data_IF_935210698403
#
_entry.id   IF_935210698403
#
_cell.length_a   1.000
_cell.length_b   1.000
_cell.length_c   1.000
_cell.angle_alpha   90.00
_cell.angle_beta   90.00
_cell.angle_gamma   90.00
#
_symmetry.space_group_name_H-M   'P 1'
#
loop_
_entity.id
_entity.type
_entity.pdbx_description
1 polymer ?
#
# COMPACT_ATOMS: atom_id res chain seq x y z
N UNK A 1 3.14 6.78 -6.34
CA UNK A 1 3.10 5.62 -7.41
C UNK A 1 3.39 6.59 -8.89
N UNK A 2 3.71 6.06 -10.14
CA UNK A 2 3.41 6.77 -11.41
C UNK A 2 2.60 6.04 -11.44
N UNK A 3 2.00 6.77 -12.48
CA UNK A 3 0.61 6.19 -13.45
C UNK A 3 0.75 5.65 -14.48
N UNK A 4 0.15 5.36 -15.27
CA UNK A 4 0.29 3.93 -16.43
C UNK A 4 0.67 4.73 -17.95
N UNK A 5 0.40 6.48 -17.90
CA UNK A 5 0.82 7.23 -18.58
C UNK A 5 2.64 7.44 -18.66
N UNK A 6 2.89 7.41 -17.51
CA UNK A 6 3.77 7.94 -16.71
C UNK A 6 5.50 7.15 -17.19
N UNK A 7 5.14 5.64 -17.20
CA UNK A 7 5.64 4.33 -16.97
C UNK A 7 6.92 4.64 -18.36
N UNK A 8 7.77 4.29 -17.58
CA UNK A 8 8.94 4.58 -18.79
C UNK A 8 9.64 2.80 -18.73
N UNK A 9 9.56 2.00 -19.97
CA UNK A 9 10.15 0.87 -20.26
C UNK A 9 10.33 0.62 -21.69
N UNK A 10 11.17 -0.93 -21.78
CA UNK A 10 10.99 -0.93 -23.44
C UNK A 10 10.66 -2.67 -23.33
N UNK A 11 9.75 -2.89 -23.93
CA UNK A 11 9.56 -4.21 -24.18
C UNK A 11 10.69 -5.37 -25.65
N UNK A 12 11.29 -6.25 -24.77
CA UNK A 12 11.95 -7.31 -26.01
C UNK A 12 11.65 -8.47 -25.46
N UNK A 13 11.03 -9.10 -26.50
CA UNK A 13 10.46 -10.62 -26.25
C UNK A 13 9.99 -10.94 -25.73
N UNK A 14 9.02 -10.01 -25.38
CA UNK A 14 7.67 -10.09 -24.05
C UNK A 14 8.23 -10.10 -23.05
N UNK A 15 9.35 -9.36 -22.64
CA UNK A 15 10.27 -9.06 -21.19
C UNK A 15 10.07 -7.89 -21.15
N UNK A 16 9.88 -7.10 -20.09
CA UNK A 16 9.81 -5.66 -19.26
C UNK A 16 11.14 -5.15 -19.02
N UNK A 17 11.81 -4.15 -19.89
CA UNK A 17 12.89 -3.66 -19.52
C UNK A 17 12.65 -2.13 -18.75
N UNK A 18 12.53 -1.69 -17.32
CA UNK A 18 12.21 -0.70 -16.95
C UNK A 18 13.89 0.17 -17.15
N UNK A 19 13.58 1.71 -17.31
CA UNK A 19 14.10 2.53 -18.08
C UNK A 19 14.47 3.57 -16.93
N UNK A 20 15.44 3.07 -15.97
CA UNK A 20 15.82 3.30 -14.93
C UNK A 20 16.87 4.59 -15.22
N UNK A 21 17.29 5.37 -14.06
CA UNK A 21 17.79 6.64 -14.42
C UNK A 21 18.94 6.51 -13.33
N UNK A 22 20.03 7.12 -13.39
CA UNK A 22 21.30 7.15 -12.95
C UNK A 22 20.98 8.64 -11.58
N UNK A 23 20.61 8.30 -10.79
CA UNK A 23 20.60 9.12 -9.58
C UNK A 23 21.72 10.49 -9.56
N UNK A 24 22.97 10.05 -9.58
CA UNK A 24 24.06 10.46 -9.47
C UNK A 24 24.19 11.57 -10.97
N UNK A 25 23.25 11.52 -12.52
CA UNK A 25 23.53 12.32 -13.24
C UNK A 25 23.42 13.95 -13.02
N UNK A 26 24.18 14.45 -13.25
CA UNK A 26 24.46 15.71 -12.80
C UNK A 26 23.08 17.03 -13.50
N UNK A 27 23.15 16.21 -14.57
CA UNK A 27 21.61 17.42 -15.01
C UNK A 27 20.46 17.06 -14.59
N UNK A 28 19.91 15.51 -14.04
CA UNK A 28 19.29 15.23 -13.70
C UNK A 28 18.53 15.94 -12.52
N UNK A 29 19.65 15.55 -11.54
CA UNK A 29 20.17 16.23 -10.06
C UNK A 29 19.67 17.72 -10.22
N UNK A 30 20.51 18.56 -10.85
CA UNK A 30 20.33 20.15 -11.22
C UNK A 30 18.47 20.32 -10.94
N UNK A 31 17.77 19.49 -12.40
CA UNK A 31 16.86 19.44 -12.79
C UNK A 31 15.35 19.16 -11.43
N UNK A 32 15.61 17.91 -10.68
CA UNK A 32 15.14 17.76 -9.22
C UNK A 32 15.34 18.65 -8.37
N UNK A 33 16.49 19.51 -8.21
CA UNK A 33 16.47 20.07 -7.21
C UNK A 33 15.71 21.77 -7.67
N UNK A 34 15.79 22.26 -9.14
CA UNK A 34 14.97 22.92 -9.29
C UNK A 34 13.12 23.08 -8.85
N UNK A 35 13.05 21.51 -9.03
CA UNK A 35 11.87 20.99 -8.63
C UNK A 35 11.31 21.57 -7.07
N UNK A 36 12.09 21.04 -6.48
CA UNK A 36 12.55 21.11 -4.61
C UNK A 36 12.47 22.24 -4.05
N UNK A 37 13.29 23.29 -4.55
CA UNK A 37 13.47 24.13 -4.31
C UNK A 37 12.21 25.37 -4.75
N UNK A 38 11.53 24.71 -6.08
CA UNK A 38 10.00 25.09 -6.56
C UNK A 38 9.38 25.51 -5.06
N UNK A 39 8.65 24.07 -4.91
CA UNK A 39 7.86 23.82 -3.80
C UNK A 39 8.43 24.37 -2.65
N UNK A 40 9.83 24.26 -2.38
CA UNK A 40 10.25 25.40 -0.71
C UNK A 40 9.87 26.49 -0.92
N UNK A 41 10.14 27.70 -2.22
CA UNK A 41 9.36 28.64 -2.53
C UNK A 41 8.41 29.12 -2.09
N UNK A 42 7.20 28.06 -2.26
CA UNK A 42 5.88 28.28 -2.74
C UNK A 42 4.98 27.72 -1.23
N UNK A 43 5.33 27.74 -0.33
CA UNK A 43 4.75 27.38 0.73
C UNK A 43 3.16 28.38 0.53
N UNK A 44 1.93 28.00 1.20
CA UNK A 44 0.80 28.24 1.18
C UNK A 44 0.21 28.72 0.21
N UNK A 45 1.09 28.35 -1.25
CA UNK A 45 0.56 28.97 -2.43
C UNK A 45 -0.77 27.85 -2.87
N UNK A 46 -1.40 27.79 -3.68
CA UNK A 46 -2.50 27.00 -4.68
C UNK A 46 -1.47 26.00 -5.66
N UNK A 47 -1.66 24.69 -5.51
CA UNK A 47 -1.38 23.25 -5.72
C UNK A 47 -1.25 24.07 -7.71
N UNK A 48 -2.45 24.18 -8.13
CA UNK A 48 -2.41 24.63 -9.42
C UNK A 48 -0.89 25.66 -9.98
N UNK A 49 -1.09 26.96 -9.29
CA UNK A 49 0.24 27.90 -9.12
C UNK A 49 1.66 27.28 -8.96
N UNK A 50 1.63 26.38 -8.43
CA UNK A 50 2.82 25.34 -8.44
C UNK A 50 3.39 24.99 -9.21
N UNK A 51 2.46 23.84 -9.91
CA UNK A 51 2.39 23.84 -11.26
C UNK A 51 2.63 24.25 -12.48
N UNK A 52 1.92 25.25 -12.26
CA UNK A 52 1.78 25.78 -14.02
C UNK A 52 3.32 26.95 -13.56
N UNK A 53 3.84 27.54 -12.19
CA UNK A 53 5.25 27.95 -12.28
C UNK A 53 6.24 26.71 -12.90
N UNK A 54 6.00 25.53 -12.95
CA UNK A 54 6.73 24.66 -12.79
C UNK A 54 6.62 24.05 -14.24
N UNK A 55 5.56 24.35 -15.03
CA UNK A 55 5.49 23.88 -16.47
C UNK A 55 6.34 24.14 -18.13
N UNK A 56 7.04 25.52 -17.52
CA UNK A 56 8.23 25.75 -18.23
C UNK A 56 9.75 24.77 -18.41
N UNK A 57 9.78 24.78 -16.95
CA UNK A 57 10.88 24.23 -16.39
C UNK A 57 11.03 22.30 -17.50
N UNK A 58 9.35 21.84 -16.86
CA UNK A 58 8.84 20.17 -17.58
C UNK A 58 8.94 20.27 -18.94
N UNK A 59 8.62 21.38 -19.83
CA UNK A 59 8.18 21.75 -20.98
C UNK A 59 9.55 21.38 -21.60
N UNK A 60 10.94 22.37 -21.30
CA UNK A 60 11.93 22.49 -21.62
C UNK A 60 12.62 20.59 -21.81
N UNK A 61 11.99 19.88 -20.64
CA UNK A 61 12.68 18.56 -20.98
C UNK A 61 12.76 17.48 -21.79
N UNK A 62 13.98 17.01 -22.74
CA UNK A 62 13.88 16.70 -23.72
C UNK A 62 12.58 15.28 -23.02
N UNK A 63 12.64 14.19 -22.54
CA UNK A 63 12.12 13.62 -21.98
C UNK A 63 10.96 14.04 -20.95
N UNK A 64 9.69 14.39 -21.48
CA UNK A 64 8.51 14.25 -20.91
C UNK A 64 8.03 13.52 -19.66
N UNK A 65 8.09 12.46 -20.00
CA UNK A 65 7.17 11.31 -19.35
C UNK A 65 8.51 11.11 -18.22
N UNK A 66 9.45 11.15 -17.92
CA UNK A 66 10.90 11.26 -16.94
C UNK A 66 10.38 12.39 -15.92
N UNK A 67 10.14 13.42 -16.75
CA UNK A 67 9.67 15.13 -16.05
C UNK A 67 8.69 15.30 -15.63
N UNK A 68 7.69 14.68 -15.38
CA UNK A 68 6.44 14.86 -15.40
C UNK A 68 5.98 13.20 -13.87
N UNK A 69 6.85 12.49 -14.37
CA UNK A 69 7.12 11.45 -13.48
C UNK A 69 7.76 11.98 -11.90
N UNK A 70 8.67 12.33 -12.64
CA UNK A 70 9.65 12.74 -11.08
C UNK A 70 8.74 14.35 -10.48
N UNK A 71 8.55 15.33 -11.10
CA UNK A 71 7.35 16.24 -10.52
C UNK A 71 6.16 15.62 -10.15
N UNK A 72 5.57 14.27 -10.21
CA UNK A 72 4.04 13.85 -9.36
C UNK A 72 4.74 12.98 -8.00
N UNK A 73 6.10 12.52 -8.26
CA UNK A 73 6.21 11.72 -7.08
C UNK A 73 7.06 12.53 -5.69
N UNK A 74 7.23 13.79 -6.43
CA UNK A 74 7.42 14.88 -5.27
C UNK A 74 5.99 15.71 -4.91
N UNK A 75 5.57 16.31 -5.45
CA UNK A 75 4.18 16.30 -5.40
C UNK A 75 2.87 15.78 -4.56
N UNK A 76 3.01 14.03 -5.07
CA UNK A 76 2.21 13.32 -4.32
C UNK A 76 2.96 13.35 -2.91
N UNK A 77 3.87 13.49 -2.48
CA UNK A 77 4.66 13.84 -0.66
C UNK A 77 3.88 14.68 -0.29
N UNK A 78 3.78 15.82 -1.23
CA UNK A 78 3.25 16.69 -0.35
C UNK A 78 2.22 16.94 0.46
N UNK A 79 1.85 17.75 1.27
CA UNK A 79 0.67 18.19 2.29
C UNK A 79 0.15 19.05 1.88
N UNK A 80 -1.38 18.98 1.68
CA UNK A 80 -2.27 20.52 1.48
C UNK A 80 -3.25 20.21 2.01
N UNK A 81 -3.98 21.12 1.89
CA UNK A 81 -4.41 21.84 2.80
C UNK A 81 -6.21 22.54 2.66
N UNK A 82 -7.28 22.09 2.00
CA UNK A 82 -8.17 23.46 1.62
C UNK A 82 -8.58 23.81 3.30
N UNK A 83 -9.59 24.80 2.92
CA UNK A 83 -10.28 25.45 4.15
C UNK A 83 -11.74 24.41 4.24
N UNK A 84 -11.56 23.77 5.24
CA UNK A 84 -12.60 22.61 5.66
C UNK A 84 -13.90 23.22 6.09
N UNK A 85 -13.85 23.92 6.68
CA UNK A 85 -15.00 24.40 7.50
C UNK A 85 -16.21 25.36 6.43
N UNK A 86 -16.14 25.35 5.36
CA UNK A 86 -17.42 25.88 4.73
C UNK A 86 -17.39 24.94 3.33
N UNK A 87 -19.21 24.80 3.38
CA UNK A 87 -20.19 23.95 2.82
C UNK A 87 -20.03 24.50 1.00
N UNK A 88 -19.10 24.75 0.21
CA UNK A 88 -18.66 25.33 -0.97
C UNK A 88 -19.87 24.60 -1.94
N UNK A 89 -20.40 23.61 -1.89
CA UNK A 89 -20.76 22.49 -2.94
C UNK A 89 -22.74 23.40 -2.08
N UNK A 90 -22.94 23.38 -1.02
CA UNK A 90 -23.94 24.43 -0.84
C UNK A 90 -24.01 25.64 -1.12
N UNK A 91 -22.96 26.55 -1.09
CA UNK A 91 -23.06 27.91 -1.53
C UNK A 91 -22.75 28.10 -2.82
N UNK A 92 -22.60 27.18 -3.87
CA UNK A 92 -22.59 27.05 -5.04
C UNK A 92 -23.59 26.75 -5.53
N UNK A 93 -24.56 25.71 -4.58
CA UNK A 93 -26.24 25.86 -5.07
C UNK A 93 -26.92 27.01 -5.13
N UNK A 94 -26.84 27.74 -3.81
CA UNK A 94 -27.51 29.14 -3.62
C UNK A 94 -27.09 30.27 -5.11
N UNK A 95 -25.68 30.59 -4.78
CA UNK A 95 -25.22 31.17 -5.98
C UNK A 95 -25.89 30.71 -7.41
N UNK A 96 -26.15 29.79 -8.18
CA UNK A 96 -26.58 29.42 -9.47
C UNK A 96 -27.96 29.49 -9.30
N UNK A 97 -28.54 28.79 -8.25
CA UNK A 97 -30.04 29.07 -8.30
C UNK A 97 -30.17 30.82 -8.75
N UNK A 98 -29.93 31.21 -7.44
CA UNK A 98 -29.75 32.90 -7.86
C UNK A 98 -29.75 33.28 -9.59
N UNK A 99 -28.54 32.85 -9.83
CA UNK A 99 -28.18 32.97 -11.46
C UNK A 99 -29.09 32.85 -12.32
N UNK A 100 -29.53 31.78 -12.11
CA UNK A 100 -31.12 30.89 -12.76
C UNK A 100 -32.03 31.79 -12.52
N UNK A 101 -32.37 32.28 -11.60
CA UNK A 101 -33.82 33.22 -11.51
C UNK A 101 -33.40 34.73 -11.85
N UNK A 102 -32.14 35.31 -12.16
CA UNK A 102 -31.71 36.25 -12.65
C UNK A 102 -31.50 36.39 -14.32
N UNK A 103 -31.61 35.15 -14.66
CA UNK A 103 -31.02 35.34 -15.87
C UNK A 103 -32.31 35.11 -17.17
N UNK A 104 -33.80 34.91 -16.77
CA UNK A 104 -35.18 35.46 -16.99
C UNK A 104 -35.12 36.94 -17.38
N UNK A 105 -34.27 37.40 -16.99
CA UNK A 105 -34.52 39.52 -16.66
C UNK A 105 -33.31 39.92 -17.66
N UNK A 106 -32.47 38.96 -18.17
CA UNK A 106 -30.74 39.51 -19.06
C UNK A 106 -31.55 40.15 -20.03
N UNK A 107 -31.26 41.29 -20.74
CA UNK A 107 -31.22 41.84 -22.10
C UNK A 107 -30.13 41.51 -22.22
N UNK A 108 -29.91 41.37 -23.95
CA UNK A 108 -28.80 40.79 -24.65
C UNK A 108 -27.68 42.42 -24.34
N UNK A 109 -27.72 43.64 -23.87
CA UNK A 109 -27.60 45.02 -24.02
C UNK A 109 -26.38 45.18 -22.60
N UNK A 110 -27.14 44.11 -21.52
CA UNK A 110 -26.37 43.90 -19.72
C UNK A 110 -24.92 43.37 -20.03
N UNK A 111 -24.16 43.75 -19.46
CA UNK A 111 -22.59 43.75 -18.83
C UNK A 111 -22.79 42.47 -17.84
N UNK A 112 -22.20 41.22 -18.50
CA UNK A 112 -22.06 39.88 -18.13
C UNK A 112 -21.20 40.24 -16.37
N UNK A 113 -20.16 41.31 -16.23
CA UNK A 113 -19.46 41.57 -15.32
C UNK A 113 -20.38 42.17 -14.04
N UNK A 114 -21.37 42.79 -14.48
CA UNK A 114 -22.75 43.74 -13.64
C UNK A 114 -23.56 42.70 -13.37
N UNK A 115 -24.17 41.44 -14.24
CA UNK A 115 -24.42 40.34 -13.97
C UNK A 115 -24.10 39.43 -12.64
N UNK A 116 -23.21 39.46 -12.72
CA UNK A 116 -22.32 39.03 -11.98
C UNK A 116 -22.48 38.81 -10.47
N UNK A 117 -21.87 40.59 -10.68
CA UNK A 117 -21.88 41.28 -9.22
C UNK A 117 -23.37 40.89 -8.69
N UNK A 118 -24.22 41.69 -9.49
CA UNK A 118 -26.00 41.66 -9.25
C UNK A 118 -26.36 40.08 -8.30
N UNK A 119 -25.24 39.25 -8.98
CA UNK A 119 -26.03 37.89 -8.52
C UNK A 119 -25.14 37.50 -7.25
N UNK A 120 -24.37 37.99 -6.99
CA UNK A 120 -23.85 37.61 -5.76
C UNK A 120 -24.29 38.44 -4.72
N UNK A 121 -24.62 39.62 -5.07
CA UNK A 121 -24.94 40.83 -4.09
C UNK A 121 -26.45 40.00 -3.22
N UNK A 122 -27.12 39.69 -4.61
CA UNK A 122 -28.50 38.66 -4.41
C UNK A 122 -28.09 37.51 -3.56
N UNK A 123 -27.58 37.07 -3.76
CA UNK A 123 -27.14 35.95 -3.19
C UNK A 123 -27.10 35.62 -1.79
N UNK A 124 -26.63 36.92 -1.04
CA UNK A 124 -26.55 37.46 -0.21
C UNK A 124 -24.69 37.07 0.71
N UNK A 125 -24.66 36.80 2.14
CA UNK A 125 -23.72 36.65 2.90
C UNK A 125 -22.59 35.31 2.97
N UNK A 126 -24.12 34.13 2.30
CA UNK A 126 -23.59 33.12 2.41
C UNK A 126 -22.67 32.71 1.00
N UNK A 127 -22.81 33.73 0.22
CA UNK A 127 -21.75 32.91 -1.07
C UNK A 127 -20.93 34.12 -1.29
N UNK A 128 -20.42 35.20 0.02
CA UNK A 128 -19.04 35.74 0.03
C UNK A 128 -18.13 35.30 -0.18
N UNK A 129 -17.55 33.78 0.14
CA UNK A 129 -16.12 33.13 0.13
C UNK A 129 -16.13 32.73 -1.30
N UNK A 130 -16.88 32.69 -2.21
CA UNK A 130 -16.77 32.14 -3.42
C UNK A 130 -16.56 33.83 -4.63
N UNK A 131 -16.76 34.62 -3.87
CA UNK A 131 -16.40 35.63 -4.36
C UNK A 131 -15.14 35.82 -5.75
N UNK A 132 -13.68 35.38 -5.05
CA UNK A 132 -12.65 35.31 -5.90
C UNK A 132 -12.84 34.22 -6.41
N UNK A 133 -13.18 33.22 -6.23
CA UNK A 133 -13.41 31.28 -6.99
C UNK A 133 -14.47 30.38 -6.42
N UNK A 134 -15.22 30.26 -7.39
CA UNK A 134 -16.32 29.62 -6.74
C UNK A 134 -15.95 28.14 -6.36
N UNK A 135 -14.44 27.55 -6.46
CA UNK A 135 -14.10 25.91 -7.06
C UNK A 135 -12.89 25.75 -5.92
N UNK A 136 -12.86 26.69 -4.50
CA UNK A 136 -11.80 26.81 -3.66
C UNK A 136 -11.66 25.52 -3.03
N UNK A 137 -12.55 24.54 -3.20
CA UNK A 137 -12.89 23.11 -2.72
C UNK A 137 -12.25 22.10 -3.25
N UNK A 138 -12.09 22.68 -4.86
CA UNK A 138 -11.35 21.88 -5.48
C UNK A 138 -9.50 21.64 -5.49
N UNK A 139 -9.14 20.34 -5.46
CA UNK A 139 -7.78 19.95 -5.17
C UNK A 139 -6.37 20.82 -5.78
N UNK A 140 -6.97 21.39 -6.95
CA UNK A 140 -6.10 22.33 -7.66
C UNK A 140 -5.68 23.43 -6.81
N UNK A 141 -6.75 23.98 -5.77
CA UNK A 141 -6.41 25.05 -4.98
C UNK A 141 -6.03 24.62 -3.78
N UNK A 142 -6.14 23.58 -3.33
CA UNK A 142 -5.80 23.37 -2.01
C UNK A 142 -4.38 24.05 -1.81
N UNK A 143 -4.08 24.24 -0.71
CA UNK A 143 -2.93 25.09 -0.42
C UNK A 143 -1.79 24.23 -0.13
N UNK A 144 -0.64 24.58 -0.34
CA UNK A 144 0.86 23.72 0.03
C UNK A 144 1.51 24.06 1.59
N UNK A 145 1.32 23.05 2.40
CA UNK A 145 1.03 23.06 3.86
C UNK A 145 2.48 22.13 4.21
N UNK A 146 2.91 21.37 3.85
CA UNK A 146 3.78 20.24 4.48
C UNK A 146 4.47 19.66 3.41
N UNK A 147 5.77 20.35 2.84
CA UNK A 147 7.08 19.85 2.47
C UNK A 147 7.59 18.36 2.52
N UNK A 148 7.52 17.00 2.45
CA UNK A 148 8.97 16.08 2.34
C UNK A 148 9.66 16.42 2.63
N UNK A 149 10.60 15.34 3.55
CA UNK A 149 12.09 15.63 4.06
C UNK A 149 13.09 14.91 3.11
N UNK A 150 13.23 15.23 1.50
CA UNK A 150 13.54 14.55 0.68
C UNK A 150 14.63 15.64 -0.12
N UNK A 151 16.17 15.14 -0.61
CA UNK A 151 16.82 15.66 -1.34
C UNK A 151 16.59 15.26 -2.60
N UNK A 152 17.28 16.12 -3.61
CA UNK A 152 16.93 16.05 -4.92
C UNK A 152 17.42 14.72 -5.23
N UNK A 153 18.61 13.46 -4.77
CA UNK A 153 19.50 12.32 -5.13
C UNK A 153 18.03 11.68 -4.64
N UNK A 154 18.01 11.60 -3.36
CA UNK A 154 16.89 10.86 -2.71
C UNK A 154 15.38 11.06 -3.66
N UNK A 155 15.01 11.79 -3.94
CA UNK A 155 13.86 11.79 -5.08
C UNK A 155 14.15 11.07 -6.50
N UNK A 156 15.26 11.43 -7.04
CA UNK A 156 15.90 10.30 -7.96
C UNK A 156 15.68 9.09 -7.81
N UNK A 157 16.56 8.27 -6.73
CA UNK A 157 16.46 7.18 -5.78
C UNK A 157 14.95 6.63 -5.85
N UNK A 158 14.15 7.29 -5.51
CA UNK A 158 12.39 7.11 -5.51
C UNK A 158 12.12 6.77 -6.87
N UNK A 159 12.44 7.48 -8.01
CA UNK A 159 11.98 7.81 -9.25
C UNK A 159 11.96 6.06 -9.37
N UNK A 160 13.07 5.65 -9.54
CA UNK A 160 13.22 3.85 -9.91
C UNK A 160 12.64 2.74 -9.16
N UNK A 161 12.04 3.36 -7.70
CA UNK A 161 11.58 2.39 -6.92
C UNK A 161 10.00 2.22 -7.38
N UNK A 162 9.90 3.83 -7.38
CA UNK A 162 8.31 3.99 -7.53
C UNK A 162 7.93 3.49 -9.25
N UNK A 163 9.30 3.37 -10.33
CA UNK A 163 9.06 2.32 -11.70
C UNK A 163 8.55 0.92 -11.58
N UNK A 164 9.82 0.44 -10.72
CA UNK A 164 9.41 -0.99 -9.93
C UNK A 164 8.14 -1.17 -9.89
N UNK A 165 8.09 -0.36 -8.92
CA UNK A 165 6.27 -0.62 -8.15
C UNK A 165 5.62 -0.09 -8.84
N UNK A 166 5.33 0.34 -9.59
CA UNK A 166 4.41 0.70 -10.60
C UNK A 166 3.96 0.29 -11.66
N UNK A 167 4.91 -1.16 -11.78
CA UNK A 167 5.00 -1.85 -13.04
C UNK A 167 4.61 -3.37 -12.57
N UNK A 168 4.63 -3.54 -11.18
CA UNK A 168 4.15 -4.55 -10.07
C UNK A 168 3.05 -4.53 -9.61
N UNK A 169 2.07 -3.20 -9.67
CA UNK A 169 0.58 -2.89 -9.71
C UNK A 169 -0.06 -3.89 -10.14
N UNK A 170 0.51 -4.29 -11.86
CA UNK A 170 -0.09 -4.92 -12.86
C UNK A 170 -0.20 -6.32 -12.75
N UNK A 171 1.07 -6.94 -11.58
CA UNK A 171 0.90 -7.92 -11.56
C UNK A 171 0.20 -9.29 -10.92
N UNK A 172 -0.11 -9.97 -11.35
CA UNK A 172 -0.73 -11.53 -10.61
C UNK A 172 -0.04 -12.02 -9.33
N UNK A 173 1.19 -12.26 -9.13
CA UNK A 173 1.90 -12.24 -8.56
C UNK A 173 3.05 -12.39 -8.82
N UNK A 174 4.06 -12.63 -7.56
CA UNK A 174 5.60 -12.34 -7.84
C UNK A 174 6.19 -13.67 -7.18
N UNK A 175 6.73 -14.36 -8.55
CA UNK A 175 7.75 -15.20 -7.27
C UNK A 175 9.34 -14.89 -6.69
N UNK A 176 10.01 -15.05 -5.70
CA UNK A 176 11.00 -14.25 -5.88
C UNK A 176 11.94 -15.36 -4.65
N UNK A 177 13.22 -15.25 -4.99
CA UNK A 177 13.86 -15.86 -4.39
C UNK A 177 15.22 -14.88 -3.34
N UNK A 178 15.49 -15.45 -2.46
CA UNK A 178 15.86 -14.56 -1.62
C UNK A 178 17.04 -15.27 -0.70
N UNK A 179 18.41 -14.61 -0.50
CA UNK A 179 19.44 -15.24 0.04
C UNK A 179 19.96 -13.76 0.95
N UNK A 180 19.52 -14.50 2.11
CA UNK A 180 19.64 -13.40 3.34
C UNK A 180 20.29 -13.68 4.88
N UNK A 181 21.93 -13.91 5.25
CA UNK A 181 21.95 -14.47 6.27
C UNK A 181 21.72 -13.69 7.21
N UNK A 182 21.35 -12.49 7.13
CA UNK A 182 20.96 -11.49 8.67
C UNK A 182 19.64 -11.81 8.92
N UNK A 183 19.28 -12.91 10.52
CA UNK A 183 17.82 -13.16 10.72
C UNK A 183 17.26 -11.70 11.33
N UNK A 184 17.68 -10.91 11.46
CA UNK A 184 17.08 -9.72 11.38
C UNK A 184 16.54 -9.54 10.51
N UNK A 185 17.14 -9.01 9.42
CA UNK A 185 16.45 -8.70 8.44
C UNK A 185 15.49 -9.35 7.76
N UNK A 186 15.46 -10.94 7.91
CA UNK A 186 14.70 -11.61 7.13
C UNK A 186 13.15 -11.35 7.99
N UNK A 187 13.56 -11.17 9.12
CA UNK A 187 12.42 -11.26 10.64
C UNK A 187 11.64 -9.82 9.53
N UNK A 188 12.51 -8.94 9.35
CA UNK A 188 12.23 -7.45 8.99
C UNK A 188 11.33 -7.37 7.92
N UNK A 189 11.67 -8.63 6.70
CA UNK A 189 11.22 -8.69 5.53
C UNK A 189 9.58 -9.27 5.74
N UNK A 190 9.56 -10.39 6.16
CA UNK A 190 8.47 -11.17 6.60
C UNK A 190 7.29 -10.11 7.40
N UNK A 191 7.90 -9.26 8.78
CA UNK A 191 7.16 -8.80 8.98
C UNK A 191 6.34 -7.44 8.07
N UNK A 192 6.94 -7.14 7.08
CA UNK A 192 6.57 -6.24 5.81
C UNK A 192 5.68 -7.20 4.90
N UNK A 193 6.18 -8.13 4.81
CA UNK A 193 4.78 -9.70 4.25
C UNK A 193 3.83 -9.55 4.33
N UNK A 194 3.38 -9.24 6.26
CA UNK A 194 2.19 -9.38 6.89
C UNK A 194 1.61 -8.00 6.71
N UNK A 195 2.66 -6.68 7.17
CA UNK A 195 2.11 -5.65 7.29
C UNK A 195 1.23 -5.09 5.78
N UNK A 196 1.36 -5.36 5.05
CA UNK A 196 0.57 -5.13 3.38
C UNK A 196 -0.27 -6.39 3.67
N UNK A 197 -0.31 -7.44 4.60
CA UNK A 197 -1.54 -8.32 3.92
C UNK A 197 -1.33 -9.41 3.18
N UNK A 198 0.19 -9.58 2.47
CA UNK A 198 0.07 -10.84 1.94
C UNK A 198 0.85 -11.91 2.64
N UNK A 199 -0.40 -12.67 1.90
CA UNK A 199 0.34 -14.32 2.06
C UNK A 199 1.69 -14.79 1.19
N UNK A 200 2.50 -15.68 1.45
CA UNK A 200 3.41 -16.31 0.58
C UNK A 200 3.31 -18.09 0.61
N UNK A 201 3.45 -18.66 -0.46
CA UNK A 201 3.32 -20.10 -0.69
C UNK A 201 5.35 -20.05 -0.18
N UNK A 202 5.66 -20.23 0.53
CA UNK A 202 7.31 -20.11 0.93
C UNK A 202 7.69 -21.52 1.02
N UNK A 203 8.48 -22.02 -0.22
CA UNK A 203 9.05 -23.00 -0.80
C UNK A 203 10.04 -23.46 0.76
N UNK A 204 10.39 -24.69 0.66
CA UNK A 204 11.37 -25.45 1.44
C UNK A 204 12.90 -24.48 1.33
N UNK A 205 13.00 -23.75 2.31
CA UNK A 205 14.24 -23.41 2.86
C UNK A 205 15.38 -24.57 2.70
N UNK A 206 16.35 -24.04 2.00
CA UNK A 206 17.28 -24.81 1.93
C UNK A 206 18.41 -24.75 2.79
N UNK A 207 18.85 -23.90 3.51
CA UNK A 207 19.83 -23.07 4.45
C UNK A 207 18.81 -22.47 5.32
N UNK A 208 19.61 -22.96 6.95
CA UNK A 208 18.46 -21.99 8.22
C UNK A 208 20.23 -21.38 9.34
N UNK A 209 20.00 -20.33 9.57
CA UNK A 209 20.84 -19.58 10.17
C UNK A 209 20.36 -19.22 11.51
N UNK A 210 20.35 -19.05 12.64
CA UNK A 210 19.96 -18.18 14.04
C UNK A 210 18.82 -18.53 14.00
N UNK A 211 18.13 -19.88 14.06
CA UNK A 211 16.79 -20.16 13.54
C UNK A 211 15.65 -19.48 13.23
N UNK A 212 16.28 -18.35 11.83
CA UNK A 212 15.55 -18.20 10.78
C UNK A 212 16.17 -18.98 9.28
N UNK A 213 15.21 -19.08 8.46
CA UNK A 213 15.73 -19.55 7.33
C UNK A 213 16.20 -18.25 6.04
N UNK A 214 17.49 -18.82 5.81
CA UNK A 214 18.85 -17.88 4.88
C UNK A 214 18.65 -17.64 3.46
N UNK A 215 18.00 -19.08 2.49
CA UNK A 215 17.74 -19.06 1.28
C UNK A 215 16.15 -19.46 1.65
N UNK A 216 15.66 -18.80 0.81
CA UNK A 216 14.01 -19.34 0.35
C UNK A 216 13.29 -18.50 -0.87
N UNK A 217 12.44 -19.44 -1.23
CA UNK A 217 11.71 -19.21 -2.36
C UNK A 217 10.28 -19.05 -2.39
N UNK A 218 9.88 -18.29 -2.48
CA UNK A 218 8.31 -17.91 -1.99
C UNK A 218 7.64 -17.13 -3.52
N UNK A 219 6.43 -17.51 -3.31
CA UNK A 219 5.67 -16.89 -4.34
C UNK A 219 4.63 -15.89 -3.54
N UNK A 220 4.47 -14.99 -3.89
CA UNK A 220 3.43 -14.09 -3.34
C UNK A 220 2.60 -13.80 -4.20
N UNK A 221 1.24 -14.34 -4.03
CA UNK A 221 0.21 -14.26 -4.93
C UNK A 221 -0.82 -13.10 -4.82
N UNK A 222 -1.65 -12.59 -6.17
CA UNK A 222 -1.86 -11.41 -6.21
C UNK A 222 -3.52 -11.80 -6.65
N UNK A 223 -4.38 -10.86 -6.16
CA UNK A 223 -5.70 -10.68 -6.50
C UNK A 223 -6.42 -10.94 -8.18
N UNK A 224 -5.39 -11.07 -8.92
CA UNK A 224 -5.65 -11.28 -10.58
C UNK A 224 -6.60 -12.59 -10.68
N UNK A 225 -6.11 -13.68 -10.21
CA UNK A 225 -7.20 -15.40 -10.18
C UNK A 225 -8.32 -15.30 -9.64
N UNK A 226 -9.50 -13.48 -9.08
CA UNK A 226 -10.74 -13.20 -9.51
C UNK A 226 -10.71 -12.34 -9.59
N UNK A 227 -11.35 -11.71 -11.30
CA UNK A 227 -12.07 -11.20 -11.48
C UNK A 227 -12.68 -9.74 -11.44
N UNK A 228 -11.96 -8.79 -10.90
CA UNK A 228 -12.03 -7.69 -10.88
C UNK A 228 -11.12 -6.28 -11.46
N UNK A 229 -11.52 -4.93 -11.93
CA UNK A 229 -9.55 -4.52 -11.83
C UNK A 229 -9.32 -3.88 -11.15
N UNK A 230 -8.01 -3.72 -10.99
CA UNK A 230 -6.74 -2.90 -10.15
C UNK A 230 -7.41 -2.65 -8.57
N UNK A 231 -7.40 -4.05 -7.97
CA UNK A 231 -8.29 -3.58 -6.84
C UNK A 231 -7.52 -4.02 -5.62
N UNK A 232 -7.12 -3.02 -5.31
CA UNK A 232 -6.08 -2.91 -3.47
C UNK A 232 -4.70 -3.60 -3.32
N UNK A 233 -4.62 -4.35 -3.79
CA UNK A 233 -4.05 -6.28 -3.44
C UNK A 233 -2.82 -5.49 -4.65
N UNK A 234 -2.71 -5.51 -6.09
CA UNK A 234 -2.01 -4.73 -6.50
C UNK A 234 -0.89 -3.87 -6.47
N UNK A 235 -1.79 -2.90 -5.44
CA UNK A 235 -1.13 -1.66 -4.89
C UNK A 235 -0.35 -2.33 -3.66
N UNK A 236 -0.66 -3.19 -2.71
CA UNK A 236 -0.27 -3.96 -1.85
C UNK A 236 1.02 -4.53 -2.24
N UNK A 237 1.13 -5.23 -3.16
CA UNK A 237 2.35 -6.20 -3.58
C UNK A 237 3.38 -4.98 -3.75
N UNK A 238 3.19 -3.93 -5.04
CA UNK A 238 3.52 -2.66 -5.19
C UNK A 238 4.45 -2.02 -4.43
N UNK A 239 3.50 -1.71 -3.22
CA UNK A 239 4.17 -1.54 -1.91
C UNK A 239 4.81 -1.97 -1.35
N UNK A 240 5.00 -3.54 -0.64
CA UNK A 240 5.80 -4.24 -0.70
C UNK A 240 7.10 -4.49 -1.40
N UNK A 241 7.25 -4.40 -2.20
CA UNK A 241 8.42 -4.21 -2.89
C UNK A 241 9.72 -3.41 -2.52
N UNK A 242 9.70 -2.47 -1.60
CA UNK A 242 11.02 -1.74 -1.77
C UNK A 242 11.04 -3.00 -0.26
N UNK A 243 10.98 -3.84 0.43
CA UNK A 243 11.14 -4.55 1.65
C UNK A 243 11.88 -5.82 0.80
N UNK A 244 11.62 -5.91 -0.35
CA UNK A 244 12.82 -6.43 -1.55
C UNK A 244 14.18 -6.06 -1.29
N UNK A 245 14.20 -4.83 -2.20
CA UNK A 245 15.31 -4.27 -1.96
C UNK A 245 16.71 -4.02 -1.04
N UNK A 246 15.97 -4.59 0.03
CA UNK A 246 16.73 -4.28 1.72
C UNK A 246 18.00 -5.47 1.73
N UNK A 247 17.06 -6.38 0.93
CA UNK A 247 18.11 -7.83 1.58
C UNK A 247 19.16 -7.81 0.46
N UNK A 248 20.02 -9.03 0.93
CA UNK A 248 21.49 -8.93 0.87
C UNK A 248 21.88 -9.66 -0.90
N UNK A 249 21.03 -10.69 -1.26
CA UNK A 249 20.58 -11.05 -2.92
C UNK A 249 18.94 -11.46 -2.79
N UNK A 250 18.59 -11.24 -3.89
CA UNK A 250 17.35 -11.28 -4.49
C UNK A 250 17.03 -11.36 -5.81
N UNK A 251 16.34 -12.36 -6.09
CA UNK A 251 15.51 -11.94 -7.25
C UNK A 251 13.53 -12.29 -7.68
N UNK A 252 13.22 -11.29 -8.35
CA UNK A 252 11.50 -11.79 -8.44
C UNK A 252 11.15 -11.84 -10.19
N UNK A 253 10.57 -12.68 -10.40
CA UNK A 253 9.71 -12.59 -11.60
C UNK A 253 8.06 -12.37 -11.54
N UNK A 254 7.30 -12.13 -12.42
CA UNK A 254 5.95 -11.53 -12.57
C UNK A 254 5.93 -11.51 -13.87
N UNK A 255 4.26 -12.25 -13.90
CA UNK A 255 3.84 -11.94 -15.20
C UNK A 255 2.33 -11.01 -14.78
N UNK A 256 2.25 -9.93 -15.55
CA UNK A 256 1.88 -8.43 -15.94
C UNK A 256 1.20 -8.55 -16.94
N UNK A 257 -0.64 -7.78 -16.74
CA UNK A 257 -1.21 -7.29 -17.93
C UNK A 257 -0.93 -5.89 -18.23
N UNK A 258 -0.69 -5.47 -19.14
CA UNK A 258 -0.50 -4.08 -19.24
C UNK A 258 -1.09 -3.77 -20.78
N UNK A 259 -2.19 -3.15 -20.85
CA UNK A 259 -2.53 -2.38 -21.66
C UNK A 259 -2.76 -3.68 -23.00
N UNK A 260 -3.68 -4.47 -22.44
CA UNK A 260 -3.71 -5.82 -23.00
C UNK A 260 -2.78 -6.36 -23.74
N UNK A 261 -1.93 -6.69 -23.24
CA UNK A 261 -0.77 -7.49 -23.36
C UNK A 261 0.14 -7.87 -22.12
N UNK A 262 0.26 -9.37 -22.39
CA UNK A 262 0.81 -10.52 -21.17
C UNK A 262 2.29 -9.63 -21.19
N UNK A 263 2.68 -9.54 -20.44
CA UNK A 263 4.22 -8.95 -20.16
C UNK A 263 5.04 -9.76 -18.86
N UNK A 264 6.28 -10.30 -19.32
CA UNK A 264 7.42 -10.54 -18.00
C UNK A 264 7.77 -10.04 -17.69
N UNK A 265 8.14 -9.68 -16.14
CA UNK A 265 9.27 -8.52 -15.34
C UNK A 265 9.85 -9.29 -14.41
N UNK A 266 11.15 -8.89 -14.32
CA UNK A 266 11.82 -9.71 -13.49
C UNK A 266 13.33 -8.70 -13.24
N UNK A 267 13.70 -8.73 -11.74
CA UNK A 267 14.48 -8.30 -11.34
C UNK A 267 15.62 -8.99 -10.36
N UNK A 268 16.66 -8.13 -10.35
CA UNK A 268 17.24 -9.31 -9.25
C UNK A 268 18.03 -7.66 -8.50
N UNK A 269 19.19 -8.35 -8.04
CA UNK A 269 19.84 -6.78 -6.76
C UNK A 269 20.63 -6.68 -7.84
N UNK A 270 21.14 -7.06 -8.55
CA UNK A 270 22.26 -6.36 -10.24
C UNK A 270 21.76 -5.11 -10.46
N UNK A 271 20.48 -4.58 -10.34
CA UNK A 271 19.81 -3.33 -10.98
C UNK A 271 20.05 -2.01 -10.36
N UNK A 272 20.80 -2.23 -9.21
CA UNK A 272 20.98 -0.87 -8.51
C UNK A 272 20.14 -0.23 -7.52
N UNK A 273 18.78 -0.91 -7.21
CA UNK A 273 17.87 -0.53 -6.47
C UNK A 273 18.02 -1.28 -4.73
N UNK A 274 18.44 -0.36 -4.60
CA UNK A 274 18.70 -0.04 -2.95
C UNK A 274 17.95 0.70 -2.40
N UNK A 275 16.87 0.37 -1.15
CA UNK A 275 16.25 1.08 -0.34
C UNK A 275 16.93 0.98 0.80
N UNK A 276 17.76 2.21 0.97
CA UNK A 276 17.98 2.62 2.74
C UNK A 276 16.94 2.94 4.00
N UNK A 277 16.42 2.11 4.90
CA UNK A 277 15.21 2.36 5.65
C UNK A 277 15.86 3.36 6.33
N UNK A 278 14.99 4.56 6.58
CA UNK A 278 15.08 4.75 7.72
C UNK A 278 13.99 3.93 8.80
N UNK A 279 14.64 4.47 10.34
CA UNK A 279 13.52 4.14 11.26
C UNK A 279 11.34 4.64 10.73
N UNK A 280 11.25 3.76 9.98
CA UNK A 280 9.67 3.97 9.91
C UNK A 280 9.86 2.67 10.52
N UNK A 281 9.43 3.41 12.08
CA UNK A 281 8.67 2.35 12.67
C UNK A 281 7.32 1.54 11.99
N UNK A 282 7.40 0.26 11.57
CA UNK A 282 6.29 -0.58 11.38
C UNK A 282 4.95 0.25 11.45
N UNK A 283 4.24 0.43 10.44
CA UNK A 283 2.98 1.21 10.71
C UNK A 283 2.23 -0.01 11.74
N UNK A 284 1.49 -0.42 13.00
CA UNK A 284 1.44 -1.36 12.86
C UNK A 284 -0.43 -0.85 13.10
N UNK A 285 -1.97 -1.37 12.13
CA UNK A 285 -2.58 -0.59 11.88
C UNK A 285 -3.82 -0.47 13.28
N UNK A 286 -4.39 0.33 13.44
CA UNK A 286 -4.94 0.58 14.38
C UNK A 286 -5.66 -0.46 14.91
N UNK A 287 -6.19 -1.09 14.15
CA UNK A 287 -6.97 -2.32 14.47
C UNK A 287 -6.44 -3.18 15.28
N UNK A 288 -5.15 -3.35 14.80
CA UNK A 288 -4.27 -4.15 15.59
C UNK A 288 -3.82 -3.51 16.95
N UNK A 289 -3.30 -2.05 17.07
CA UNK A 289 -3.43 -1.56 18.17
C UNK A 289 -4.26 -1.65 19.20
N UNK A 290 -6.11 -1.54 18.60
CA UNK A 290 -6.85 -1.83 19.86
C UNK A 290 -7.10 -2.64 19.79
N UNK A 291 -7.15 -3.90 19.12
CA UNK A 291 -6.63 -5.59 20.13
C UNK A 291 -5.89 -5.49 21.02
N UNK A 292 -4.57 -4.91 20.62
CA UNK A 292 -3.77 -5.44 22.10
C UNK A 292 -3.67 -4.47 22.82
N UNK A 293 -4.52 -3.64 23.05
CA UNK A 293 -5.10 -2.71 23.81
C UNK A 293 -5.96 -3.47 25.11
N UNK A 294 -7.35 -3.56 24.18
CA UNK A 294 -8.40 -4.35 25.01
C UNK A 294 -8.55 -6.06 25.40
N UNK A 295 -7.29 -6.29 24.33
CA UNK A 295 -7.20 -7.29 24.89
C UNK A 295 -6.44 -7.96 26.05
N UNK A 296 -5.38 -7.05 26.33
CA UNK A 296 -4.61 -6.74 27.83
C UNK A 296 -5.46 -6.19 28.97
N UNK A 297 -6.37 -5.69 28.81
CA UNK A 297 -7.42 -5.19 29.58
C UNK A 297 -8.45 -6.14 30.11
N UNK A 298 -8.63 -6.95 29.83
CA UNK A 298 -9.25 -8.48 29.57
C UNK A 298 -8.65 -9.83 29.75
N UNK A 299 -7.51 -9.71 29.40
CA UNK A 299 -6.70 -10.57 29.54
C UNK A 299 -5.28 -10.37 30.39
N UNK A 300 -5.03 -10.17 31.53
CA UNK A 300 -3.92 -9.55 32.10
C UNK A 300 -2.76 -10.44 32.10
N UNK A 301 -3.32 -12.09 32.47
CA UNK A 301 -2.02 -12.86 32.56
C UNK A 301 -1.69 -13.27 31.25
N UNK A 302 -1.74 -12.63 29.85
CA UNK A 302 -1.57 -13.27 28.08
C UNK A 302 -0.56 -11.65 28.17
N UNK A 303 0.87 -11.80 27.59
CA UNK A 303 1.51 -10.93 26.95
C UNK A 303 1.24 -10.85 25.35
N UNK A 304 0.75 -10.23 24.73
CA UNK A 304 0.86 -10.20 22.87
C UNK A 304 1.78 -9.83 22.52
N UNK A 305 2.56 -10.43 21.88
CA UNK A 305 3.33 -9.42 20.85
C UNK A 305 3.41 -9.92 19.30
N UNK A 306 4.08 -9.29 18.46
CA UNK A 306 4.21 -9.65 16.56
C UNK A 306 5.48 -10.17 16.31
N UNK A 307 6.07 -10.53 17.49
CA UNK A 307 7.33 -11.50 17.55
C UNK A 307 7.35 -12.69 17.25
N UNK A 308 7.36 -13.21 16.25
CA UNK A 308 6.56 -14.87 16.32
C UNK A 308 8.01 -15.49 15.90
N UNK A 309 8.13 -16.74 15.90
CA UNK A 309 9.35 -17.53 15.52
C UNK A 309 9.01 -18.26 14.36
N UNK A 310 9.98 -18.51 13.27
CA UNK A 310 9.84 -19.21 12.57
C UNK A 310 9.38 -20.40 13.19
N UNK A 311 7.85 -21.35 12.54
CA UNK A 311 7.41 -22.55 13.10
C UNK A 311 8.08 -24.17 11.83
N UNK A 312 8.73 -24.69 12.40
CA UNK A 312 9.33 -25.71 11.43
C UNK A 312 8.28 -26.97 11.36
N UNK A 313 7.51 -27.26 10.08
CA UNK A 313 6.72 -28.22 9.93
C UNK A 313 7.50 -29.60 9.80
N UNK A 314 6.92 -30.61 9.67
CA UNK A 314 7.58 -31.87 9.45
C UNK A 314 8.77 -32.28 8.20
N UNK A 315 9.47 -32.77 8.05
CA UNK A 315 10.59 -33.21 7.13
C UNK A 315 9.47 -32.99 5.83
N UNK A 316 9.84 -31.72 4.74
CA UNK A 316 9.87 -31.84 3.79
C UNK A 316 8.33 -30.99 3.95
N UNK A 317 8.04 -30.12 5.00
CA UNK A 317 6.96 -29.11 4.82
C UNK A 317 7.52 -27.42 4.09
N UNK A 318 6.25 -26.99 3.91
CA UNK A 318 6.75 -25.26 4.85
C UNK A 318 6.50 -24.91 5.63
N UNK A 319 7.33 -24.24 6.13
CA UNK A 319 7.19 -23.06 7.11
C UNK A 319 6.53 -22.17 7.60
N UNK A 320 5.69 -21.89 9.03
CA UNK A 320 4.64 -20.74 9.15
C UNK A 320 5.41 -19.76 9.66
N UNK A 321 4.71 -18.20 9.49
CA UNK A 321 5.78 -17.10 10.41
C UNK A 321 4.43 -16.58 11.02
N UNK A 322 3.55 -16.85 12.08
CA UNK A 322 2.21 -16.92 12.48
C UNK A 322 2.52 -15.31 12.93
N UNK A 323 1.03 -14.28 12.77
CA UNK A 323 0.83 -13.04 12.80
C UNK A 323 1.06 -12.42 14.17
N UNK A 324 0.65 -13.42 15.14
CA UNK A 324 0.58 -12.71 16.43
C UNK A 324 1.24 -13.67 17.58
N UNK A 325 1.91 -13.94 18.17
CA UNK A 325 2.28 -14.64 19.67
C UNK A 325 1.51 -14.22 20.70
N UNK A 326 0.78 -15.09 21.78
CA UNK A 326 0.43 -14.94 22.86
C UNK A 326 1.48 -16.17 24.00
N UNK A 327 1.78 -15.42 24.80
CA UNK A 327 2.53 -15.82 26.01
C UNK A 327 1.89 -15.65 27.32
N UNK A 328 1.84 -16.77 27.91
CA UNK A 328 1.83 -16.73 29.64
C UNK A 328 2.24 -17.44 30.15
N UNK A 329 3.70 -16.78 31.14
CA UNK A 329 4.78 -17.65 31.91
C UNK A 329 5.69 -17.85 30.10
N UNK A 330 5.70 -19.57 30.63
CA UNK A 330 6.35 -20.32 29.68
C UNK A 330 5.55 -20.73 28.26
N UNK A 331 4.12 -20.77 28.29
CA UNK A 331 3.32 -21.15 27.35
C UNK A 331 3.52 -20.18 26.39
N UNK A 332 3.53 -20.60 25.49
CA UNK A 332 3.30 -19.62 23.99
C UNK A 332 2.37 -20.19 22.91
N UNK A 333 1.47 -19.17 22.50
CA UNK A 333 0.30 -19.86 20.83
C UNK A 333 0.55 -18.94 20.09
N UNK A 334 0.70 -19.56 18.93
CA UNK A 334 0.81 -18.46 17.96
C UNK A 334 -0.49 -18.67 17.07
N UNK A 335 -0.75 -17.33 16.05
CA UNK A 335 -2.17 -16.89 15.80
C UNK A 335 -1.45 -16.62 14.03
N UNK A 336 -2.38 -17.13 13.79
CA UNK A 336 -2.07 -16.79 11.77
C UNK A 336 -3.61 -16.42 11.11
N UNK A 337 -3.64 -15.03 10.55
CA UNK A 337 -4.94 -14.89 9.86
C UNK A 337 -5.48 -15.00 9.02
N UNK A 338 -6.36 -15.47 8.29
CA UNK A 338 -6.53 -15.77 6.69
C UNK A 338 -7.30 -14.69 6.37
N UNK A 339 -7.34 -14.10 5.41
CA UNK A 339 -8.32 -12.90 5.18
C UNK A 339 -8.91 -13.23 3.66
N UNK A 340 -10.22 -12.45 2.82
CA UNK A 340 -10.59 -13.25 1.59
C UNK A 340 -9.98 -13.56 1.03
N UNK A 341 -8.64 -12.87 0.34
CA UNK A 341 -7.79 -13.27 -0.63
C UNK A 341 -6.83 -14.60 -0.41
N UNK A 342 -6.94 -15.12 0.97
CA UNK A 342 -5.52 -16.30 1.18
C UNK A 342 -6.58 -17.97 1.37
N UNK A 343 -7.29 -17.75 0.13
CA UNK A 343 -7.91 -18.98 0.00
C UNK A 343 -7.29 -20.15 -0.80
N UNK A 344 -5.88 -19.93 -1.53
CA UNK A 344 -4.75 -21.23 -1.92
C UNK A 344 -3.90 -21.04 -0.86
N UNK A 345 -3.78 -20.52 0.20
CA UNK A 345 -2.87 -20.72 1.52
C UNK A 345 -3.28 -21.29 2.38
N UNK A 346 -5.07 -21.39 2.72
CA UNK A 346 -5.77 -21.67 3.72
C UNK A 346 -5.30 -23.47 3.63
N UNK A 347 -5.87 -23.87 2.44
CA UNK A 347 -5.51 -25.37 2.38
C UNK A 347 -4.18 -26.48 2.81
N UNK A 348 -3.25 -25.49 2.27
CA UNK A 348 -1.73 -26.04 2.78
C UNK A 348 -2.02 -25.89 4.58
N UNK A 349 -2.45 -24.77 4.77
CA UNK A 349 -2.16 -24.89 6.44
C UNK A 349 -3.24 -25.69 7.33
N UNK A 350 -4.09 -25.75 6.69
CA UNK A 350 -5.37 -26.71 7.35
C UNK A 350 -4.01 -28.06 7.19
N UNK A 351 -4.05 -28.55 6.46
CA UNK A 351 -2.46 -29.83 6.15
C UNK A 351 -1.51 -29.66 7.08
N UNK A 352 -1.12 -28.48 7.35
CA UNK A 352 0.33 -28.12 8.08
C UNK A 352 -0.03 -28.24 9.73
N UNK A 353 -1.46 -28.04 10.18
CA UNK A 353 -1.90 -28.08 11.35
C UNK A 353 -2.21 -29.44 11.83
N UNK A 354 -3.26 -30.00 10.81
CA UNK A 354 -3.22 -31.34 10.88
C UNK A 354 -2.38 -32.50 11.22
N UNK A 355 -0.83 -32.26 10.70
CA UNK A 355 0.23 -33.03 10.29
C UNK A 355 1.11 -32.64 11.79
N UNK A 356 1.02 -31.44 12.60
CA UNK A 356 1.71 -30.75 13.44
C UNK A 356 1.35 -30.43 14.47
N UNK A 357 -0.07 -31.47 15.19
CA UNK A 357 -0.59 -31.07 16.16
C UNK A 357 -0.27 -30.56 17.52
N UNK A 358 1.31 -30.50 17.99
CA UNK A 358 2.32 -30.27 18.53
C UNK A 358 2.57 -29.02 18.58
N UNK A 359 2.64 -28.18 17.47
CA UNK A 359 2.94 -27.18 17.26
C UNK A 359 1.58 -26.30 17.85
N UNK A 360 1.61 -25.18 18.66
CA UNK A 360 0.50 -24.34 19.20
C UNK A 360 -0.23 -23.22 18.32
N UNK A 361 -0.29 -23.76 17.33
CA UNK A 361 -0.70 -22.85 15.98
C UNK A 361 -2.39 -22.77 16.07
N UNK A 362 -2.93 -21.56 15.93
CA UNK A 362 -4.20 -21.08 15.93
C UNK A 362 -4.54 -20.34 14.76
N UNK A 363 -5.32 -20.72 13.80
CA UNK A 363 -5.51 -20.65 12.47
C UNK A 363 -7.26 -19.44 12.69
N UNK A 364 -7.04 -18.31 12.66
CA UNK A 364 -8.32 -17.22 12.37
C UNK A 364 -8.52 -17.05 10.59
N UNK A 365 -9.99 -17.06 10.59
CA UNK A 365 -10.09 -17.09 9.12
C UNK A 365 -11.63 -16.61 8.88
N UNK A 366 -11.22 -15.51 8.03
CA UNK A 366 -11.88 -14.46 7.10
C UNK A 366 -13.01 -14.71 7.05
N UNK A 367 -15.17 -14.68 7.31
CA UNK A 367 -16.02 -15.16 7.34
C UNK A 367 -15.86 -15.06 5.28
N UNK A 368 -15.51 -13.92 4.85
CA UNK A 368 -15.73 -13.25 3.72
C UNK A 368 -14.87 -14.16 2.92
N UNK A 369 -13.69 -14.92 2.97
CA UNK A 369 -12.69 -15.84 2.39
C UNK A 369 -13.83 -17.42 2.23
N UNK A 370 -14.76 -17.91 3.31
CA UNK A 370 -15.27 -18.75 2.78
C UNK A 370 -16.79 -18.45 1.99
N UNK A 371 -17.01 -17.23 1.80
CA UNK A 371 -18.29 -17.18 1.16
C UNK A 371 -17.93 -17.07 0.05
N UNK A 372 -16.56 -16.69 -0.76
CA UNK A 372 -16.15 -16.90 -2.01
C UNK A 372 -15.82 -18.29 -2.90
N UNK A 373 -15.83 -19.10 -1.38
CA UNK A 373 -15.15 -20.49 -1.79
C UNK A 373 -16.43 -21.80 -1.07
N UNK A 374 -17.24 -22.45 -1.26
CA UNK A 374 -17.73 -23.36 -0.89
C UNK A 374 -16.90 -24.53 -0.18
N UNK A 375 -16.38 -24.87 -1.33
CA UNK A 375 -15.39 -26.20 -0.91
C UNK A 375 -14.67 -25.81 0.42
N UNK A 376 -13.90 -24.98 0.30
CA UNK A 376 -12.88 -24.37 1.12
C UNK A 376 -13.76 -24.03 2.81
N UNK A 377 -14.82 -23.44 2.55
CA UNK A 377 -15.80 -23.23 3.73
C UNK A 377 -16.20 -24.97 4.16
N UNK A 378 -16.51 -25.61 3.51
CA UNK A 378 -16.66 -27.16 3.91
C UNK A 378 -15.31 -28.06 4.57
N UNK A 379 -14.14 -27.68 3.92
CA UNK A 379 -12.78 -28.12 4.26
C UNK A 379 -12.63 -27.64 5.70
N UNK A 380 -13.03 -26.03 6.32
CA UNK A 380 -12.73 -25.68 7.13
C UNK A 380 -13.76 -25.80 8.63
N UNK A 381 -14.93 -25.77 7.97
CA UNK A 381 -16.19 -26.00 9.08
C UNK A 381 -15.96 -28.09 9.07
N UNK A 382 -15.48 -28.60 8.40
CA UNK A 382 -15.16 -30.06 8.63
C UNK A 382 -14.12 -30.14 9.28
N UNK A 383 -13.45 -29.96 9.56
CA UNK A 383 -11.68 -30.07 10.08
C UNK A 383 -11.95 -30.32 11.34
N UNK A 384 -11.76 -31.20 11.89
CA UNK A 384 -11.19 -31.71 13.44
C UNK A 384 -11.03 -30.75 14.74
N UNK A 385 -10.19 -29.77 14.16
CA UNK A 385 -9.56 -28.90 14.93
C UNK A 385 -10.50 -27.21 14.92
N UNK A 386 -11.62 -27.48 14.42
CA UNK A 386 -12.57 -26.27 13.96
C UNK A 386 -13.33 -26.12 15.49
N UNK A 387 -13.64 -24.62 15.57
CA UNK A 387 -14.45 -24.52 17.22
C UNK A 387 -13.00 -24.29 17.69
N UNK A 388 -12.14 -25.08 18.00
CA UNK A 388 -10.64 -25.56 18.52
C UNK A 388 -9.38 -24.52 18.64
N UNK A 389 -8.56 -25.01 17.81
CA UNK A 389 -7.50 -24.10 16.97
C UNK A 389 -7.86 -23.72 15.48
N UNK A 390 -9.01 -23.88 15.02
CA UNK A 390 -9.54 -22.73 13.36
C UNK A 390 -10.74 -22.18 14.35
N UNK A 391 -11.14 -20.70 13.99
CA UNK A 391 -12.50 -19.81 13.96
C UNK A 391 -12.22 -19.02 13.19
N UNK A 392 -14.08 -18.69 12.78
CA UNK A 392 -14.38 -17.19 12.10
C UNK A 392 -14.03 -16.18 12.66
N UNK A 393 -13.66 -15.15 11.68
CA UNK A 393 -14.37 -13.69 12.32
C UNK A 393 -14.44 -13.24 10.75
N UNK A 394 -14.92 -11.76 11.15
CA UNK A 394 -15.38 -10.46 10.53
C UNK A 394 -14.21 -9.83 10.35
N UNK A 395 -13.51 -9.11 11.09
CA UNK A 395 -12.90 -7.83 10.05
C UNK A 395 -11.50 -8.00 11.35
N UNK A 396 -11.63 -8.40 12.45
CA UNK A 396 -10.83 -8.94 13.33
C UNK A 396 -11.12 -9.87 14.37
N UNK A 397 -10.60 -10.88 15.17
CA UNK A 397 -10.64 -11.61 16.41
C UNK A 397 -11.22 -11.05 17.36
N UNK A 398 -12.18 -11.29 17.75
CA UNK A 398 -13.24 -11.47 18.95
C UNK A 398 -11.77 -11.68 20.12
N UNK A 399 -12.14 -10.68 20.98
CA UNK A 399 -11.35 -10.99 21.95
C UNK A 399 -11.68 -12.39 23.43
N UNK A 400 -13.10 -12.19 23.70
CA UNK A 400 -13.84 -13.49 24.04
C UNK A 400 -14.00 -14.81 23.13
N UNK A 401 -13.79 -14.76 21.92
CA UNK A 401 -13.32 -16.00 20.91
C UNK A 401 -12.03 -16.41 21.21
N UNK A 402 -10.90 -15.54 21.60
CA UNK A 402 -9.82 -15.82 21.50
C UNK A 402 -9.13 -16.05 22.87
N UNK A 403 -10.08 -15.84 24.19
CA UNK A 403 -9.73 -16.02 25.49
C UNK A 403 -10.72 -17.76 25.60
N UNK A 404 -11.86 -17.95 25.06
CA UNK A 404 -11.88 -19.03 24.98
C UNK A 404 -10.94 -20.35 24.27
N UNK A 405 -10.06 -19.77 23.69
CA UNK A 405 -9.40 -20.59 22.40
C UNK A 405 -8.06 -20.93 23.34
N UNK A 406 -7.63 -19.77 24.22
CA UNK A 406 -6.21 -19.57 25.36
C UNK A 406 -6.60 -20.21 26.40
N UNK A 407 -7.78 -20.13 26.59
CA UNK A 407 -7.69 -21.29 27.74
C UNK A 407 -7.47 -22.41 27.93
N UNK A 408 -8.47 -23.21 27.18
CA UNK A 408 -7.76 -24.09 26.27
C UNK A 408 -6.44 -24.85 26.52
N UNK A 409 -6.47 -26.22 26.75
CA UNK A 409 -4.52 -26.60 26.75
C UNK A 409 -5.15 -27.15 25.05
N UNK A 410 -3.42 -26.73 24.58
CA UNK A 410 -3.57 -26.79 23.10
C UNK A 410 -1.83 -26.93 22.95
#
# INVERSE_FOLDING_TARGET
>A
MLTKDLLRFKTVSGRIHPLFIAPDDRALLAFASSIVNTYRDSLRYPRSEIQDSLAPLINAQKDLKLAKGILKLYDDLCGYSSDSEADYPAMRRTLFATASRMMDSLKSSDSWLDFRTDVFREAGETVIPLSENIYLDLPDYEQLVKLPELTAEQLLEKYNIALAQSLVLFAESIDLTIEEPDSARMRRFFKYLKFFRLLADVSKSSKWENAAPSVIRLKIDGPASILDAASKYGLQLASFLPAVFQLTKWKFTCDLKLRDKELRFSLDESCGLHQRFGRLGIYVPEEVKMFARLFAERCPDWTLTSESPFLKGKRGQTFVFPDITFIKGKRKIYLELFHKWHSHQLSGRLDFLTENAGIPLVLGVERQLLASNPQLKEQVESHPLFDGRIFLFRDFPSIEKMKKILDREI
#
